data_IF_280434338676
#
_entry.id   IF_280434338676
#
_cell.length_a   1.000
_cell.length_b   1.000
_cell.length_c   1.000
_cell.angle_alpha   90.00
_cell.angle_beta   90.00
_cell.angle_gamma   90.00
#
_symmetry.space_group_name_H-M   'P 1'
#
loop_
_entity.id
_entity.type
_entity.pdbx_description
1 polymer ?
#
# COMPACT_ATOMS: atom_id res chain seq x y z
N UNK A 1 14.05 6.64 -2.87
CA UNK A 1 12.71 5.88 -2.32
C UNK A 1 12.84 5.39 -0.39
N UNK A 2 13.01 7.27 -0.10
CA UNK A 2 12.69 7.11 1.47
C UNK A 2 12.04 6.32 2.04
N UNK A 3 10.81 6.35 2.04
CA UNK A 3 9.39 5.72 2.56
C UNK A 3 9.97 3.96 2.16
N UNK A 4 10.02 3.90 1.33
CA UNK A 4 10.37 2.41 0.70
C UNK A 4 11.32 1.71 1.11
N UNK A 5 12.58 2.61 1.05
CA UNK A 5 13.54 1.97 1.48
C UNK A 5 13.63 1.95 2.84
N UNK A 6 12.95 2.50 3.96
CA UNK A 6 13.08 2.52 4.79
C UNK A 6 12.04 1.55 5.79
N UNK A 7 11.07 1.17 5.29
CA UNK A 7 9.97 0.35 5.55
C UNK A 7 10.43 -0.96 4.88
N UNK A 8 11.11 -1.12 3.93
CA UNK A 8 11.49 -2.71 4.04
C UNK A 8 12.69 -2.54 4.21
N UNK A 9 13.68 -2.08 5.07
CA UNK A 9 14.89 -2.05 5.71
C UNK A 9 14.04 -2.41 6.87
N UNK A 10 13.16 -1.77 7.59
CA UNK A 10 12.60 -1.97 8.66
C UNK A 10 12.27 -3.44 9.30
N UNK A 11 11.15 -3.85 8.09
CA UNK A 11 10.49 -4.79 8.07
C UNK A 11 11.60 -6.30 7.90
N UNK A 12 12.77 -6.39 7.36
CA UNK A 12 13.66 -6.91 6.97
C UNK A 12 14.63 -7.61 8.32
N UNK A 13 14.73 -6.43 8.92
CA UNK A 13 15.38 -5.81 10.34
C UNK A 13 14.94 -7.04 11.62
N UNK A 14 13.51 -6.86 11.32
CA UNK A 14 12.79 -7.41 12.35
C UNK A 14 12.25 -8.82 11.76
N UNK A 15 12.40 -9.03 10.59
CA UNK A 15 12.35 -10.40 10.67
C UNK A 15 13.57 -11.35 10.79
N UNK A 16 14.75 -10.59 10.05
CA UNK A 16 15.96 -10.77 11.06
C UNK A 16 16.09 -11.58 12.27
N UNK A 17 15.41 -10.99 13.10
CA UNK A 17 15.01 -11.52 14.88
C UNK A 17 15.80 -9.94 15.54
N UNK A 18 16.03 -8.72 14.75
CA UNK A 18 16.61 -7.81 15.61
C UNK A 18 14.98 -7.33 16.58
N UNK A 19 15.43 -6.87 17.56
CA UNK A 19 14.61 -6.75 18.88
C UNK A 19 13.40 -5.64 18.57
N UNK A 20 12.00 -5.78 17.99
CA UNK A 20 11.43 -4.79 18.18
C UNK A 20 11.36 -3.63 18.50
N UNK A 21 12.12 -3.33 19.81
CA UNK A 21 12.19 -2.44 20.90
C UNK A 21 13.61 -1.91 20.59
N UNK A 22 14.11 -2.36 19.40
CA UNK A 22 15.33 -1.51 19.27
C UNK A 22 15.39 -0.03 18.92
N UNK A 23 16.32 0.88 19.02
CA UNK A 23 16.21 2.27 19.36
C UNK A 23 16.38 2.44 17.56
N UNK A 24 16.84 1.56 16.87
CA UNK A 24 16.86 1.99 15.65
C UNK A 24 15.30 1.61 14.87
N UNK A 25 14.70 0.46 14.97
CA UNK A 25 13.33 0.64 15.35
C UNK A 25 12.51 1.66 15.38
N UNK A 26 12.70 2.09 16.29
CA UNK A 26 11.60 3.30 17.40
C UNK A 26 11.86 3.75 16.63
N UNK A 27 13.20 4.29 16.07
CA UNK A 27 13.50 5.92 15.24
C UNK A 27 12.92 5.78 13.86
N UNK A 28 12.97 4.68 13.28
CA UNK A 28 12.42 4.36 12.27
C UNK A 28 10.66 4.01 12.04
N UNK A 29 10.00 3.67 13.41
CA UNK A 29 8.49 3.61 13.68
C UNK A 29 8.25 5.25 13.54
N UNK A 30 8.88 5.84 14.64
CA UNK A 30 8.29 7.02 14.53
C UNK A 30 8.61 8.02 13.43
N UNK A 31 9.49 7.78 12.51
CA UNK A 31 9.51 8.47 10.83
C UNK A 31 8.55 8.10 9.78
N UNK A 32 8.27 7.54 10.08
CA UNK A 32 7.73 6.71 9.28
C UNK A 32 6.04 6.68 9.65
N UNK A 33 5.63 7.15 10.64
CA UNK A 33 4.17 7.81 11.64
C UNK A 33 3.82 9.08 11.13
N UNK A 34 5.36 9.97 11.33
CA UNK A 34 5.37 11.35 11.10
C UNK A 34 5.20 11.35 9.60
N UNK A 35 5.47 10.62 8.72
CA UNK A 35 5.06 10.43 6.97
C UNK A 35 3.76 10.36 6.91
N UNK A 36 2.89 9.49 7.51
CA UNK A 36 1.70 9.41 7.10
C UNK A 36 0.91 10.97 6.27
N UNK A 37 -0.21 11.06 5.62
CA UNK A 37 -0.43 12.20 4.78
C UNK A 37 -2.16 11.71 5.49
N UNK A 38 -2.54 13.29 6.24
CA UNK A 38 -3.92 13.36 6.67
C UNK A 38 -4.62 14.18 5.61
N UNK A 39 -3.79 14.70 4.58
CA UNK A 39 -4.34 15.32 3.54
C UNK A 39 -5.30 14.86 2.17
N UNK A 40 -6.18 15.57 1.57
CA UNK A 40 -7.17 14.81 0.72
C UNK A 40 -6.08 15.47 -0.49
N UNK A 41 -6.08 14.55 -1.84
CA UNK A 41 -5.64 14.93 -3.32
C UNK A 41 -6.31 14.70 -4.28
N UNK A 42 -5.57 14.12 -5.38
CA UNK A 42 -6.33 13.61 -6.71
C UNK A 42 -7.14 12.35 -6.54
N UNK A 43 -6.57 11.56 -5.87
CA UNK A 43 -7.30 9.95 -5.69
C UNK A 43 -8.60 9.80 -5.07
N UNK A 44 -8.99 11.08 -4.34
CA UNK A 44 -10.68 11.76 -4.09
C UNK A 44 -11.53 12.21 -4.60
N UNK A 45 -11.17 12.28 -6.19
CA UNK A 45 -11.80 11.97 -7.22
C UNK A 45 -12.75 10.94 -7.50
N UNK A 46 -11.85 10.02 -7.28
CA UNK A 46 -12.71 8.54 -7.57
C UNK A 46 -12.89 7.65 -6.24
N UNK A 47 -12.48 7.92 -5.32
CA UNK A 47 -12.30 7.81 -3.91
C UNK A 47 -13.30 8.53 -2.99
N UNK A 48 -13.96 8.83 -3.11
CA UNK A 48 -15.09 9.80 -2.63
C UNK A 48 -15.56 9.14 -1.13
N UNK A 49 -14.88 9.98 -0.09
CA UNK A 49 -15.57 9.70 1.49
C UNK A 49 -14.77 8.72 1.80
N UNK A 50 -13.44 8.50 1.43
CA UNK A 50 -12.86 7.78 1.60
C UNK A 50 -11.11 8.69 2.49
N UNK A 51 -11.31 8.17 3.77
CA UNK A 51 -10.58 9.02 5.38
C UNK A 51 -8.79 9.18 4.73
N UNK A 52 -7.93 10.23 4.55
CA UNK A 52 -6.50 10.13 4.27
C UNK A 52 -6.10 9.21 5.16
N UNK A 53 -5.18 8.49 4.53
CA UNK A 53 -4.15 7.82 5.61
C UNK A 53 -2.94 6.83 5.09
N UNK A 54 -2.76 7.51 3.91
CA UNK A 54 -1.60 6.94 2.85
C UNK A 54 0.26 7.55 3.40
N UNK A 55 0.91 6.92 2.34
CA UNK A 55 1.98 7.52 2.50
C UNK A 55 2.57 7.44 0.82
N UNK A 56 3.84 8.27 0.98
CA UNK A 56 4.11 8.67 -0.75
C UNK A 56 5.73 8.08 -0.64
N UNK A 57 6.52 7.17 -1.84
CA UNK A 57 7.50 6.86 -1.88
C UNK A 57 8.30 7.92 -1.73
N UNK A 58 8.32 8.75 -1.96
CA UNK A 58 9.36 9.57 -1.45
C UNK A 58 9.56 10.69 -0.02
N UNK A 59 9.77 11.69 0.45
CA UNK A 59 9.70 12.71 1.31
C UNK A 59 9.04 12.61 1.83
N UNK A 60 8.24 14.21 0.53
CA UNK A 60 7.42 15.51 0.67
C UNK A 60 6.69 15.26 -0.58
N UNK A 61 5.63 14.24 -0.58
CA UNK A 61 4.81 14.42 -1.59
C UNK A 61 2.95 13.67 -0.99
N UNK A 62 2.91 15.31 -0.82
CA UNK A 62 1.13 15.22 -0.21
C UNK A 62 -0.02 14.42 -0.98
N UNK A 63 0.36 14.74 -2.10
CA UNK A 63 -1.00 14.60 -3.09
C UNK A 63 -0.98 13.41 -3.99
N UNK A 64 0.41 12.70 -3.76
CA UNK A 64 0.64 11.33 -4.69
C UNK A 64 0.82 9.79 -3.74
N UNK A 65 -0.38 9.70 -2.69
CA UNK A 65 0.63 8.48 -1.58
C UNK A 65 0.21 7.04 -2.77
N UNK A 66 0.87 6.96 -2.78
CA UNK A 66 1.33 5.53 -3.10
C UNK A 66 0.52 4.14 -2.14
N UNK A 67 -0.44 3.68 -3.03
CA UNK A 67 -0.51 2.10 -2.38
C UNK A 67 0.15 1.26 -1.87
N UNK A 68 0.94 0.82 -3.00
CA UNK A 68 2.16 0.03 -2.69
C UNK A 68 2.94 0.14 -0.86
N UNK A 69 3.48 1.51 -0.83
CA UNK A 69 4.21 1.73 -0.18
C UNK A 69 3.40 1.73 1.31
N UNK A 70 2.10 2.13 0.89
CA UNK A 70 1.57 2.52 2.36
C UNK A 70 1.17 0.93 2.73
N UNK A 71 1.42 0.01 2.21
CA UNK A 71 0.96 -1.66 2.77
C UNK A 71 2.05 -2.13 3.29
N UNK A 72 3.27 -1.68 2.83
CA UNK A 72 4.51 -2.38 3.47
C UNK A 72 5.05 -1.56 4.94
N UNK A 73 4.28 -0.38 4.62
CA UNK A 73 4.49 0.69 5.84
C UNK A 73 3.77 0.28 7.06
N UNK A 74 2.25 -0.13 6.69
CA UNK A 74 1.75 -0.64 7.64
C UNK A 74 2.35 -1.84 8.18
N UNK A 75 3.02 -2.76 7.95
CA UNK A 75 3.59 -4.26 7.46
C UNK A 75 4.35 -3.96 8.54
N UNK A 76 5.23 -2.81 8.06
CA UNK A 76 6.51 -2.05 9.29
C UNK A 76 6.17 -1.90 10.73
N UNK A 77 5.02 -1.23 10.56
CA UNK A 77 4.51 -0.32 11.86
C UNK A 77 3.72 -1.61 12.97
N UNK A 78 3.34 -2.93 12.48
CA UNK A 78 2.52 -3.74 13.02
C UNK A 78 3.57 -4.65 13.93
N UNK A 79 4.58 -4.98 13.39
CA UNK A 79 5.89 -5.67 13.97
C UNK A 79 6.62 -4.66 15.02
N UNK A 80 6.71 -3.23 14.88
CA UNK A 80 7.15 -2.83 16.29
C UNK A 80 6.56 -2.87 17.64
N UNK A 81 7.11 -2.43 18.69
CA UNK A 81 6.84 -2.46 19.99
C UNK A 81 7.36 -0.97 20.34
N UNK A 82 6.05 0.31 20.37
CA UNK A 82 6.61 1.50 20.82
C UNK A 82 6.13 0.95 22.35
N UNK A 83 6.68 2.28 23.06
CA UNK A 83 6.81 2.68 24.58
C UNK A 83 5.13 2.82 24.39
N UNK A 84 4.46 2.64 25.77
CA UNK A 84 3.07 2.74 26.11
C UNK A 84 2.29 3.56 25.90
N UNK A 85 3.17 5.04 26.08
CA UNK A 85 2.69 6.25 25.36
C UNK A 85 2.40 6.71 24.10
N UNK A 86 3.43 5.89 23.40
CA UNK A 86 3.28 5.77 21.78
C UNK A 86 2.44 5.08 21.33
N UNK A 87 1.81 3.76 21.76
CA UNK A 87 1.19 2.48 21.21
C UNK A 87 -0.14 2.96 20.76
N UNK A 88 -1.00 3.82 21.08
CA UNK A 88 -2.46 4.52 20.56
C UNK A 88 -2.02 5.35 19.81
N UNK A 89 -0.69 6.00 19.18
CA UNK A 89 -0.52 6.80 17.79
C UNK A 89 -0.31 5.57 16.44
N UNK A 90 0.25 4.52 17.46
CA UNK A 90 1.15 3.84 16.05
C UNK A 90 -0.09 2.53 15.51
N UNK A 91 -1.29 2.49 16.32
CA UNK A 91 -2.74 2.01 16.19
C UNK A 91 -3.45 2.92 15.33
N UNK A 92 -3.65 4.14 15.24
CA UNK A 92 -4.49 4.92 14.70
C UNK A 92 -3.63 4.72 13.10
N UNK A 93 -1.86 5.23 13.62
CA UNK A 93 -1.52 5.08 11.69
C UNK A 93 -1.57 3.75 11.27
N UNK A 94 -1.92 2.74 11.98
CA UNK A 94 -2.13 1.58 11.07
C UNK A 94 -3.72 1.67 10.50
N UNK A 95 -4.91 1.30 11.58
CA UNK A 95 -6.33 1.69 10.99
C UNK A 95 -6.56 2.55 10.09
N UNK A 96 -5.88 3.58 9.92
CA UNK A 96 -5.53 4.68 9.10
C UNK A 96 -5.56 4.19 7.64
N UNK A 97 -4.30 3.78 7.89
CA UNK A 97 -3.58 3.56 6.96
C UNK A 97 -4.76 2.25 5.99
N UNK A 98 -5.34 1.18 6.70
CA UNK A 98 -5.99 0.28 6.38
C UNK A 98 -7.18 1.14 5.64
N UNK A 99 -7.71 1.89 5.94
CA UNK A 99 -9.00 2.14 6.06
C UNK A 99 -8.93 2.98 4.75
N UNK A 100 -7.69 3.43 4.57
CA UNK A 100 -7.47 4.31 3.27
C UNK A 100 -7.30 3.51 1.95
N UNK A 101 -6.55 2.32 2.17
CA UNK A 101 -6.32 1.34 1.15
C UNK A 101 -7.63 0.53 0.79
N UNK A 102 -8.45 0.32 1.63
CA UNK A 102 -9.47 -0.44 1.54
C UNK A 102 -10.68 0.13 0.68
N UNK A 103 -10.35 2.12 0.82
CA UNK A 103 -11.21 3.12 0.00
C UNK A 103 -10.81 2.90 -1.45
N UNK A 104 -9.05 2.66 -1.50
CA UNK A 104 -8.83 2.44 -2.95
C UNK A 104 -8.83 0.94 -3.76
N UNK A 105 -9.32 -0.15 -3.41
CA UNK A 105 -9.65 -0.61 -4.18
C UNK A 105 -10.38 -0.87 -5.22
N UNK A 106 -9.78 -1.51 -6.43
CA UNK A 106 -11.13 -1.01 -7.91
C UNK A 106 -11.56 -2.16 -7.94
N UNK A 107 -12.76 -1.54 -8.73
CA UNK A 107 -13.77 -2.71 -9.02
C UNK A 107 -13.87 -4.38 -9.50
N UNK A 108 -12.88 -4.39 -10.12
CA UNK A 108 -12.40 -5.91 -10.46
C UNK A 108 -11.55 -6.60 -9.42
N UNK A 109 -11.20 -5.72 -8.14
CA UNK A 109 -10.86 -6.71 -6.94
C UNK A 109 -9.46 -6.26 -6.84
N UNK A 110 -8.36 -5.75 -7.68
CA UNK A 110 -7.07 -5.29 -7.23
C UNK A 110 -6.83 -3.88 -7.09
N UNK A 111 -5.96 -3.68 -6.42
CA UNK A 111 -5.13 -2.42 -6.54
C UNK A 111 -4.19 -2.10 -7.55
N UNK A 112 -4.11 -0.50 -7.47
CA UNK A 112 -3.01 0.03 -8.57
C UNK A 112 -2.47 0.75 -7.55
N UNK A 113 -1.51 1.88 -8.56
CA UNK A 113 -0.35 2.33 -7.33
C UNK A 113 -0.82 3.75 -6.84
N UNK A 114 -1.31 4.33 -7.38
CA UNK A 114 -1.90 5.86 -6.85
C UNK A 114 -3.61 6.00 -7.14
N UNK A 115 -4.49 5.06 -8.12
CA UNK A 115 -5.62 5.91 -8.20
C UNK A 115 -6.42 4.98 -8.54
N UNK A 116 -7.57 3.99 -7.84
CA UNK A 116 -8.35 3.47 -8.35
C UNK A 116 -9.04 3.37 -9.64
N UNK A 117 -9.76 2.35 -10.28
CA UNK A 117 -10.29 2.13 -11.69
C UNK A 117 -9.62 3.15 -12.93
N UNK A 118 -7.93 3.26 -12.79
CA UNK A 118 -7.85 4.14 -13.69
C UNK A 118 -7.22 3.27 -14.97
N UNK A 119 -8.04 2.56 -15.65
CA UNK A 119 -7.75 1.80 -16.79
C UNK A 119 -8.42 1.59 -17.95
N UNK A 120 -8.84 2.97 -18.31
CA UNK A 120 -8.97 3.63 -19.53
C UNK A 120 -8.53 2.90 -20.75
N UNK A 121 -8.13 2.12 -21.45
CA UNK A 121 -7.64 1.57 -22.24
C UNK A 121 -7.35 2.57 -23.41
N UNK A 122 -8.81 2.66 -24.16
CA UNK A 122 -8.55 3.89 -25.11
C UNK A 122 -7.84 5.52 -25.23
N UNK A 123 -7.37 5.81 -24.16
CA UNK A 123 -6.98 6.73 -23.77
C UNK A 123 -5.15 6.57 -24.42
N UNK A 124 -4.79 5.07 -24.33
CA UNK A 124 -3.60 4.85 -24.62
C UNK A 124 -2.99 4.48 -26.27
N UNK A 125 -4.46 4.74 -27.36
CA UNK A 125 -4.46 5.06 -28.55
C UNK A 125 -4.81 6.44 -29.10
N UNK A 126 -3.92 7.22 -28.42
CA UNK A 126 -4.20 8.55 -29.26
C UNK A 126 -2.46 8.71 -29.00
N UNK A 127 -2.51 9.73 -30.04
CA UNK A 127 -0.79 9.78 -30.50
C UNK A 127 0.29 10.57 -29.47
N UNK A 128 -0.39 11.30 -28.52
CA UNK A 128 0.76 11.43 -26.84
C UNK A 128 0.95 10.11 -26.08
N UNK A 129 0.32 9.12 -26.81
CA UNK A 129 0.44 8.03 -25.35
C UNK A 129 1.08 7.24 -26.45
N UNK A 130 2.11 7.41 -26.88
CA UNK A 130 3.50 6.21 -27.66
C UNK A 130 4.62 6.16 -26.44
N UNK A 131 4.72 6.78 -25.34
CA UNK A 131 5.52 5.96 -24.85
C UNK A 131 5.46 6.22 -23.32
N UNK A 132 5.57 4.51 -22.71
CA UNK A 132 5.09 4.21 -21.41
C UNK A 132 3.63 4.12 -21.50
N UNK A 133 3.37 3.71 -19.69
CA UNK A 133 2.10 3.17 -19.33
C UNK A 133 1.49 4.70 -18.81
N UNK A 134 0.15 5.28 -19.92
CA UNK A 134 -0.76 6.62 -19.10
C UNK A 134 -1.83 6.63 -18.35
N UNK A 135 -2.00 4.75 -17.93
CA UNK A 135 -2.81 4.81 -17.12
C UNK A 135 -2.06 3.94 -15.89
N UNK A 136 -3.18 3.45 -14.89
CA UNK A 136 -3.07 3.34 -13.67
C UNK A 136 -4.00 2.28 -13.24
N UNK A 137 -3.71 1.25 -14.24
CA UNK A 137 -4.62 -0.26 -14.16
C UNK A 137 -4.18 -1.17 -12.53
N UNK A 138 -4.83 -1.62 -11.87
CA UNK A 138 -4.38 -2.53 -10.96
C UNK A 138 -3.38 -3.56 -11.51
N UNK A 139 -2.15 -3.89 -10.59
CA UNK A 139 -1.83 -5.12 -10.89
C UNK A 139 -1.33 -6.44 -9.97
N UNK A 140 -0.99 -7.36 -10.16
CA UNK A 140 -0.31 -8.56 -9.24
C UNK A 140 0.02 -8.05 -8.25
N UNK A 141 1.60 -7.86 -8.79
CA UNK A 141 2.01 -7.08 -7.62
C UNK A 141 1.85 -6.36 -6.48
N UNK A 142 0.98 -4.85 -6.27
CA UNK A 142 0.77 -4.33 -5.95
C UNK A 142 -0.41 -4.51 -4.88
N UNK A 143 -1.23 -5.80 -5.47
CA UNK A 143 -2.40 -6.48 -4.94
C UNK A 143 -2.13 -7.39 -4.16
N UNK A 144 -0.31 -7.74 -4.55
CA UNK A 144 -0.13 -9.28 -3.34
C UNK A 144 0.27 -8.87 -2.19
N UNK A 145 1.10 -7.42 -2.28
CA UNK A 145 1.48 -6.39 -0.86
C UNK A 145 0.75 -5.98 -0.28
N UNK A 146 -0.83 -5.91 -0.58
CA UNK A 146 -1.96 -5.49 -0.03
C UNK A 146 -2.67 -6.84 0.65
N UNK A 147 -2.35 -8.27 -0.31
CA UNK A 147 -3.14 -9.32 0.52
C UNK A 147 -2.23 -9.84 1.59
N UNK A 148 -0.85 -9.36 1.51
CA UNK A 148 0.03 -9.64 2.69
C UNK A 148 -0.34 -9.17 3.94
N UNK A 149 -0.20 -7.60 3.93
CA UNK A 149 -0.86 -6.55 4.73
C UNK A 149 -1.49 -7.08 5.60
N UNK A 150 -3.23 -7.39 5.06
CA UNK A 150 -4.27 -8.11 5.16
C UNK A 150 -4.09 -9.71 5.84
N UNK A 151 -3.35 -10.53 5.54
CA UNK A 151 -2.73 -11.57 6.13
C UNK A 151 -2.04 -11.43 7.02
N UNK A 152 -1.08 -10.22 7.53
CA UNK A 152 -0.74 -10.58 8.59
C UNK A 152 -1.04 -9.81 9.80
N UNK A 153 -2.35 -8.48 9.59
CA UNK A 153 -3.12 -8.06 10.36
C UNK A 153 -4.11 -8.72 10.96
N UNK A 154 -4.09 -9.87 10.05
CA UNK A 154 -5.49 -10.88 10.55
C UNK A 154 -6.73 -11.04 9.96
N UNK A 155 -6.50 -10.45 8.93
CA UNK A 155 -7.65 -10.48 8.31
C UNK A 155 -7.56 -12.54 7.38
N UNK A 156 -8.78 -12.05 6.95
CA UNK A 156 -9.26 -13.26 6.20
C UNK A 156 -10.02 -13.64 5.07
N UNK A 157 -10.29 -14.31 3.79
CA UNK A 157 -10.88 -14.42 2.37
C UNK A 157 -12.23 -14.32 2.98
N UNK A 158 -13.05 -14.07 4.82
CA UNK A 158 -14.02 -13.60 4.80
C UNK A 158 -14.13 -12.17 4.44
N UNK A 159 -13.43 -11.46 4.63
CA UNK A 159 -13.01 -10.11 4.78
C UNK A 159 -13.03 -9.61 3.09
N UNK A 160 -14.74 -8.95 2.25
CA UNK A 160 -14.94 -9.11 1.14
C UNK A 160 -13.91 -8.58 0.65
N UNK A 161 -12.64 -7.39 0.86
CA UNK A 161 -11.64 -6.59 0.33
C UNK A 161 -10.73 -7.51 0.19
N UNK A 162 -10.25 -8.68 1.26
CA UNK A 162 -9.24 -9.59 0.87
C UNK A 162 -9.90 -11.04 -0.15
N UNK A 163 -11.04 -11.26 -0.46
CA UNK A 163 -11.56 -12.29 -1.12
C UNK A 163 -11.49 -11.41 -2.51
N UNK A 164 -12.05 -10.48 -2.67
CA UNK A 164 -11.86 -9.99 -4.17
C UNK A 164 -10.46 -9.83 -4.44
N UNK A 165 -9.59 -9.32 -3.94
CA UNK A 165 -7.85 -9.38 -4.19
C UNK A 165 -7.24 -10.56 -4.30
N UNK A 166 -8.03 -11.21 -3.67
CA UNK A 166 -7.62 -13.23 -3.88
C UNK A 166 -7.68 -13.37 -5.29
N UNK A 167 -9.43 -13.04 -5.43
CA UNK A 167 -9.53 -13.80 -6.71
C UNK A 167 -9.22 -12.90 -8.06
N UNK A 168 -8.65 -11.74 -7.24
CA UNK A 168 -8.21 -10.40 -8.93
C UNK A 168 -6.72 -11.90 -8.89
N UNK A 169 -5.62 -11.68 -7.99
CA UNK A 169 -4.47 -12.70 -7.97
C UNK A 169 -4.74 -13.51 -8.98
N UNK A 170 -5.74 -14.84 -8.59
CA UNK A 170 -5.87 -15.88 -9.25
C UNK A 170 -6.34 -15.78 -10.56
N UNK A 171 -7.19 -14.66 -10.92
CA UNK A 171 -7.61 -14.65 -13.01
C UNK A 171 -6.81 -13.59 -13.22
N UNK A 172 -6.01 -13.25 -12.85
CA UNK A 172 -4.30 -12.68 -13.66
C UNK A 172 -3.37 -13.51 -14.03
N UNK A 173 -3.06 -14.90 -13.22
CA UNK A 173 -2.08 -15.94 -13.31
C UNK A 173 -2.16 -16.38 -14.81
N UNK A 174 -0.66 -16.44 -15.23
CA UNK A 174 -0.33 -16.79 -16.69
C UNK A 174 -0.38 -18.56 -16.85
N UNK A 175 -0.46 -18.50 -18.11
CA UNK A 175 -0.85 -20.15 -18.03
C UNK A 175 0.44 -21.40 -17.82
N UNK A 176 1.32 -20.84 -17.28
CA UNK A 176 2.35 -21.06 -16.73
C UNK A 176 2.68 -21.19 -15.37
N UNK A 177 1.69 -20.68 -14.65
CA UNK A 177 1.28 -20.25 -13.64
C UNK A 177 2.69 -19.01 -13.15
N UNK A 178 3.10 -18.51 -13.69
CA UNK A 178 4.00 -17.06 -13.17
C UNK A 178 2.78 -16.51 -13.04
N UNK A 179 3.35 -14.70 -12.59
CA UNK A 179 2.50 -13.54 -12.71
C UNK A 179 3.34 -12.65 -13.08
N UNK A 180 3.13 -11.63 -13.61
CA UNK A 180 3.57 -10.44 -14.22
C UNK A 180 3.71 -9.45 -13.23
N UNK A 181 5.57 -9.08 -13.05
CA UNK A 181 6.24 -8.09 -12.55
C UNK A 181 5.94 -6.79 -13.17
N UNK A 182 5.40 -5.77 -12.39
CA UNK A 182 4.88 -4.46 -12.53
C UNK A 182 5.40 -3.84 -12.66
N UNK A 183 6.05 -3.60 -11.85
CA UNK A 183 7.27 -2.92 -10.67
C UNK A 183 8.75 -2.89 -10.20
N UNK A 184 8.80 -4.39 -10.56
CA UNK A 184 9.90 -5.47 -10.05
C UNK A 184 9.96 -6.47 -9.53
#
# INVERSE_FOLDING_TARGET
>A
SPVWDTCIAQLALLESGIDPEDPMVQSSARWLMDKQIYAAADWQVRAKGTRPGGWSFVFDNLIYPDIDDASIVVMALDQVRLPEAEEPRRADSIQRGVEWMAGMQSKNGGWAAFDKDDNKKYLTKIPFSDFGETLDPPSVDVTAHLLEMYGRLGYTKEDRAVDRGFAYVISEQEEDGSWYGRWG
#
